data_IF_162128122372
#
_entry.id   IF_162128122372
#
_cell.length_a   1.000
_cell.length_b   1.000
_cell.length_c   1.000
_cell.angle_alpha   90.00
_cell.angle_beta   90.00
_cell.angle_gamma   90.00
#
_symmetry.space_group_name_H-M   'P 1'
#
loop_
_entity.id
_entity.type
_entity.pdbx_description
1 polymer ?
#
# COMPACT_ATOMS: atom_id res chain seq x y z
N UNK A 1 -4.07 7.34 -9.80
CA UNK A 1 -4.19 6.79 -8.25
C UNK A 1 -3.18 6.12 -7.94
N UNK A 2 -2.53 5.94 -6.64
CA UNK A 2 -1.26 5.35 -6.48
C UNK A 2 -1.55 4.29 -4.78
N UNK A 3 -1.31 3.18 -5.10
CA UNK A 3 -1.53 2.08 -3.86
C UNK A 3 -0.36 2.01 -3.14
N UNK A 4 -0.27 1.76 -1.73
CA UNK A 4 0.68 0.83 -1.22
C UNK A 4 -0.04 0.48 0.20
N UNK A 5 1.19 -0.32 0.41
CA UNK A 5 1.14 -1.45 1.54
C UNK A 5 2.84 -1.33 2.18
N UNK A 6 2.68 -2.05 3.36
CA UNK A 6 4.15 -2.26 4.04
C UNK A 6 4.70 -3.57 3.00
N UNK A 7 4.33 -4.19 2.71
CA UNK A 7 5.63 -5.74 2.23
C UNK A 7 5.57 -5.19 0.72
N UNK A 8 5.26 -3.83 0.18
CA UNK A 8 5.14 -3.51 -1.24
C UNK A 8 6.94 -3.44 -1.64
N UNK A 9 7.72 -2.88 -0.49
CA UNK A 9 9.24 -2.46 -1.00
C UNK A 9 9.84 -4.19 -0.91
N UNK A 10 9.56 -4.85 -0.39
CA UNK A 10 9.93 -6.25 -0.41
C UNK A 10 9.56 -7.06 -1.46
N UNK A 11 8.18 -7.16 -1.88
CA UNK A 11 7.80 -7.68 -2.88
C UNK A 11 8.78 -7.61 -4.39
N UNK A 12 8.80 -5.49 -4.02
CA UNK A 12 8.83 -5.24 -5.57
C UNK A 12 10.87 -6.15 -5.60
N UNK A 13 11.87 -5.52 -4.37
CA UNK A 13 13.02 -6.23 -4.39
C UNK A 13 13.32 -7.77 -4.58
N UNK A 14 12.82 -8.27 -4.12
CA UNK A 14 12.72 -9.32 -3.31
C UNK A 14 11.74 -10.71 -4.11
N UNK A 15 12.60 -11.05 -5.32
CA UNK A 15 11.95 -12.40 -5.91
C UNK A 15 10.88 -13.59 -5.39
N UNK A 16 11.77 -13.77 -3.61
CA UNK A 16 10.74 -15.02 -3.32
C UNK A 16 10.27 -14.05 -1.95
N UNK A 17 10.29 -12.87 -1.81
CA UNK A 17 9.37 -12.21 -0.20
C UNK A 17 8.31 -12.90 -0.32
N UNK A 18 8.36 -13.61 1.09
CA UNK A 18 7.08 -14.26 2.17
C UNK A 18 5.89 -13.45 1.89
N UNK A 19 4.98 -14.30 1.17
CA UNK A 19 3.58 -14.35 0.69
C UNK A 19 3.23 -12.97 -0.60
N UNK A 20 4.20 -13.61 -1.29
CA UNK A 20 4.21 -12.40 -2.80
C UNK A 20 3.41 -12.46 -2.97
N UNK A 21 3.00 -13.90 -3.48
CA UNK A 21 2.54 -14.70 -4.39
C UNK A 21 0.67 -14.20 -3.93
N UNK A 22 0.38 -14.65 -2.78
CA UNK A 22 -0.96 -13.84 -2.30
C UNK A 22 -1.01 -12.69 -2.17
N UNK A 23 -0.64 -11.69 -1.96
CA UNK A 23 -0.56 -10.42 -2.22
C UNK A 23 -0.93 -10.04 -3.71
N UNK A 24 0.28 -10.92 -4.80
CA UNK A 24 -0.15 -10.25 -6.27
C UNK A 24 -1.54 -11.01 -6.49
N UNK A 25 -2.29 -12.12 -6.57
CA UNK A 25 -2.98 -12.73 -6.76
C UNK A 25 -4.14 -11.66 -6.00
N UNK A 26 -4.17 -10.79 -4.95
CA UNK A 26 -5.64 -10.36 -4.37
C UNK A 26 -5.34 -9.03 -5.12
N UNK A 27 -3.95 -8.61 -5.13
CA UNK A 27 -4.54 -7.02 -6.04
C UNK A 27 -4.94 -7.36 -7.33
N UNK A 28 -4.36 -8.26 -8.29
CA UNK A 28 -5.21 -8.89 -9.61
C UNK A 28 -6.54 -9.11 -9.27
N UNK A 29 -7.48 -9.50 -8.67
CA UNK A 29 -8.96 -9.67 -7.89
C UNK A 29 -8.97 -8.52 -7.73
N UNK A 30 -8.68 -7.36 -7.11
CA UNK A 30 -8.94 -6.70 -6.64
C UNK A 30 -8.97 -5.27 -7.58
N UNK A 31 -8.29 -4.96 -8.87
CA UNK A 31 -8.04 -4.73 -9.68
C UNK A 31 -9.36 -5.06 -11.25
N UNK A 32 -9.56 -6.27 -11.16
CA UNK A 32 -10.99 -7.01 -11.71
C UNK A 32 -12.28 -6.58 -11.01
N UNK A 33 -12.28 -6.61 -10.09
CA UNK A 33 -13.44 -6.40 -9.22
C UNK A 33 -13.76 -5.01 -9.11
N UNK A 34 -12.46 -3.96 -9.05
CA UNK A 34 -13.05 -2.43 -9.11
C UNK A 34 -13.48 -2.08 -10.59
N UNK A 35 -13.05 -2.90 -11.43
CA UNK A 35 -13.03 -2.70 -13.12
C UNK A 35 -12.66 -1.22 -13.01
N UNK A 36 -11.51 -0.86 -12.66
CA UNK A 36 -10.93 0.45 -12.88
C UNK A 36 -9.72 0.31 -14.00
N UNK A 37 -10.15 1.48 -14.70
CA UNK A 37 -9.23 1.25 -16.42
C UNK A 37 -7.58 1.06 -15.83
N UNK A 38 -7.10 0.44 -16.93
CA UNK A 38 -5.61 0.08 -17.15
C UNK A 38 -4.77 1.13 -16.77
N UNK A 39 -3.89 1.34 -16.55
CA UNK A 39 -3.18 2.48 -16.38
C UNK A 39 -3.28 3.56 -15.69
N UNK A 40 -4.32 3.58 -14.95
CA UNK A 40 -4.83 4.60 -14.01
C UNK A 40 -4.23 4.67 -12.80
N UNK A 41 -3.89 3.12 -12.03
CA UNK A 41 -3.30 2.91 -11.03
C UNK A 41 -2.05 2.69 -10.93
N UNK A 42 -0.99 2.70 -10.17
CA UNK A 42 0.09 2.61 -9.64
C UNK A 42 0.69 2.13 -8.67
N UNK A 43 1.65 0.95 -8.05
CA UNK A 43 2.29 1.01 -7.08
C UNK A 43 2.98 1.57 -6.59
N UNK A 44 3.37 2.41 -5.58
CA UNK A 44 4.73 2.85 -5.30
C UNK A 44 4.93 2.47 -3.61
N UNK A 45 6.20 2.60 -3.20
CA UNK A 45 6.68 1.74 -1.58
C UNK A 45 6.69 2.76 -0.41
N UNK A 46 6.36 2.48 0.39
CA UNK A 46 6.36 3.11 1.12
C UNK A 46 7.52 2.90 2.52
N UNK A 47 7.99 1.49 1.82
CA UNK A 47 9.63 1.92 2.46
C UNK A 47 10.45 1.41 1.29
N UNK A 48 11.74 1.55 1.62
CA UNK A 48 12.88 1.45 0.83
C UNK A 48 14.07 0.75 1.57
N UNK A 49 14.22 -0.22 0.69
CA UNK A 49 15.88 -1.51 1.27
C UNK A 49 16.59 -0.34 2.00
N UNK A 50 17.58 -0.56 2.52
CA UNK A 50 18.09 0.04 3.62
C UNK A 50 19.81 0.37 3.04
N UNK A 51 19.89 1.06 2.79
CA UNK A 51 21.13 1.17 1.36
C UNK A 51 22.48 0.62 2.15
N UNK A 52 22.75 0.80 3.86
CA UNK A 52 23.89 0.41 4.77
C UNK A 52 23.54 -1.30 4.80
N UNK A 53 22.49 -1.77 4.64
CA UNK A 53 22.32 -3.44 4.85
C UNK A 53 23.49 -4.13 3.48
N UNK A 54 24.41 -4.52 3.74
CA UNK A 54 24.88 -5.13 2.93
C UNK A 54 25.33 -6.49 2.39
N UNK A 55 25.45 -6.99 1.18
CA UNK A 55 24.93 -8.31 0.83
C UNK A 55 25.78 -9.09 0.89
N UNK A 56 25.90 -9.53 1.74
CA UNK A 56 25.64 -10.77 2.13
C UNK A 56 25.94 -11.63 3.79
N UNK A 57 24.58 -12.31 3.97
CA UNK A 57 24.70 -13.36 5.28
C UNK A 57 23.85 -14.17 4.70
N UNK A 58 23.84 -15.42 5.00
CA UNK A 58 23.04 -16.50 4.72
C UNK A 58 21.77 -15.98 5.59
N UNK A 59 20.48 -16.62 4.97
CA UNK A 59 19.26 -16.23 5.54
C UNK A 59 18.86 -16.31 6.72
N UNK A 60 18.53 -14.97 7.19
CA UNK A 60 18.40 -14.52 8.61
C UNK A 60 17.07 -15.70 9.42
N UNK A 61 17.19 -16.10 10.22
CA UNK A 61 15.92 -16.83 11.66
C UNK A 61 14.70 -16.08 10.96
N UNK A 62 13.23 -16.68 11.19
CA UNK A 62 11.95 -16.02 11.09
C UNK A 62 12.30 -15.19 12.01
N UNK A 63 11.85 -13.70 11.70
CA UNK A 63 10.98 -12.66 12.67
C UNK A 63 12.49 -11.56 12.68
N UNK A 64 13.31 -11.37 12.02
CA UNK A 64 14.36 -10.14 12.02
C UNK A 64 14.10 -9.72 10.29
N UNK A 65 13.50 -9.51 9.72
CA UNK A 65 13.42 -9.34 8.42
C UNK A 65 13.03 -7.67 7.90
N UNK A 66 12.30 -7.12 9.37
CA UNK A 66 11.61 -5.71 9.12
C UNK A 66 12.68 -4.64 9.26
N UNK A 67 14.10 -4.99 9.60
CA UNK A 67 15.04 -4.55 9.69
C UNK A 67 15.49 -3.94 8.63
N UNK A 68 15.66 -4.37 7.38
CA UNK A 68 16.47 -4.34 5.99
C UNK A 68 15.45 -3.17 5.48
N UNK A 69 14.17 -2.66 6.13
CA UNK A 69 13.21 -2.03 4.99
C UNK A 69 13.32 -0.65 6.04
N UNK A 70 13.02 0.50 5.41
CA UNK A 70 12.99 1.84 6.64
C UNK A 70 11.82 2.81 5.83
N UNK A 71 11.30 3.30 6.22
CA UNK A 71 9.97 4.01 5.85
C UNK A 71 10.65 5.33 5.01
N UNK A 72 10.06 6.03 4.36
CA UNK A 72 10.83 6.67 3.26
C UNK A 72 9.85 7.70 3.36
N UNK A 73 9.04 8.25 4.14
CA UNK A 73 7.76 9.43 3.40
C UNK A 73 8.17 10.32 2.34
N UNK A 74 9.16 10.95 3.17
CA UNK A 74 9.42 11.97 1.86
C UNK A 74 9.47 11.73 0.73
N UNK A 75 10.46 11.03 0.52
CA UNK A 75 10.62 9.99 -1.17
C UNK A 75 9.24 9.85 -1.75
N UNK A 76 8.22 9.32 -0.91
CA UNK A 76 6.93 8.19 -1.51
C UNK A 76 6.25 9.75 -1.31
N UNK A 77 6.19 10.48 -1.05
CA UNK A 77 4.83 12.03 -0.80
C UNK A 77 6.11 12.74 -2.26
N UNK A 78 7.42 12.96 -2.54
CA UNK A 78 7.76 13.02 -3.64
C UNK A 78 7.03 12.55 -4.88
N UNK A 79 7.48 11.62 -4.53
CA UNK A 79 6.87 10.24 -5.83
C UNK A 79 5.55 10.37 -6.31
N UNK A 80 4.39 10.58 -4.84
CA UNK A 80 2.76 10.87 -5.28
C UNK A 80 2.78 12.34 -6.06
N UNK A 81 3.71 13.35 -5.91
CA UNK A 81 3.17 14.53 -6.54
C UNK A 81 3.85 14.70 -8.15
N UNK A 82 4.92 13.85 -8.25
CA UNK A 82 5.63 13.94 -9.80
C UNK A 82 4.89 13.39 -10.84
N UNK A 83 3.72 12.26 -10.27
CA UNK A 83 2.97 11.50 -10.54
C UNK A 83 1.82 12.15 -10.45
N UNK A 84 1.19 13.08 -10.54
CA UNK A 84 0.33 13.72 -10.18
C UNK A 84 -1.46 13.09 -9.53
N UNK A 85 -0.93 12.18 -8.80
CA UNK A 85 -2.09 11.08 -7.62
C UNK A 85 -2.95 12.22 -7.62
N UNK A 86 -4.37 11.93 -8.40
CA UNK A 86 -5.46 12.45 -7.26
C UNK A 86 -5.95 11.56 -6.37
N UNK A 87 -5.95 10.54 -5.92
CA UNK A 87 -5.76 10.06 -4.47
C UNK A 87 -4.18 8.71 -4.38
N UNK A 88 -4.38 8.50 -2.98
CA UNK A 88 -3.46 7.31 -2.37
C UNK A 88 -4.14 6.77 -1.50
N UNK A 89 -3.87 5.18 -1.99
CA UNK A 89 -4.58 3.90 -0.85
C UNK A 89 -3.39 3.33 0.01
N UNK A 90 -3.77 3.94 1.21
CA UNK A 90 -2.86 3.29 2.07
C UNK A 90 -3.48 1.87 2.70
N UNK A 91 -2.85 0.37 2.70
CA UNK A 91 -3.31 -0.33 3.32
C UNK A 91 -2.18 -0.74 4.61
N UNK A 92 -3.06 -0.84 6.02
CA UNK A 92 -2.41 -0.92 6.60
C UNK A 92 -1.94 -0.26 7.84
N UNK A 93 -1.87 -0.22 9.06
CA UNK A 93 -1.38 1.07 10.03
C UNK A 93 0.05 1.10 9.53
N UNK A 94 1.16 0.04 9.50
CA UNK A 94 2.24 0.03 9.73
C UNK A 94 2.54 0.89 8.57
N UNK A 95 2.19 0.76 7.47
CA UNK A 95 2.42 1.55 6.15
C UNK A 95 1.78 3.27 6.26
N UNK A 96 0.49 3.34 6.89
CA UNK A 96 -0.09 4.56 7.47
C UNK A 96 0.87 5.18 8.49
N UNK A 97 1.63 4.36 9.63
CA UNK A 97 2.36 5.71 10.26
C UNK A 97 4.05 5.46 9.38
N UNK A 98 4.17 4.58 8.55
CA UNK A 98 5.61 4.91 8.36
C UNK A 98 5.48 6.24 7.30
N UNK A 99 4.14 6.57 6.57
CA UNK A 99 3.91 7.23 5.77
C UNK A 99 3.71 8.72 6.42
N UNK A 100 3.69 8.92 7.72
CA UNK A 100 3.61 10.04 9.10
C UNK A 100 1.75 10.40 8.95
N UNK A 101 1.16 9.54 8.51
CA UNK A 101 -0.51 9.77 8.81
C UNK A 101 -0.67 9.85 10.47
N UNK A 102 -1.73 10.59 10.46
CA UNK A 102 -2.22 11.14 12.04
C UNK A 102 -2.47 9.82 12.38
N UNK A 103 -1.97 9.42 13.99
CA UNK A 103 -2.14 8.38 14.84
C UNK A 103 -3.90 8.03 14.91
N UNK A 104 -4.25 6.91 15.17
CA UNK A 104 -5.66 6.95 15.47
C UNK A 104 -6.41 7.06 13.80
N UNK A 105 -5.36 7.07 12.45
CA UNK A 105 -6.90 6.79 11.21
C UNK A 105 -6.70 4.78 11.22
N UNK A 106 -8.30 5.55 10.87
CA UNK A 106 -8.64 3.52 11.12
C UNK A 106 -8.78 3.32 9.53
N UNK A 107 -9.20 1.99 9.17
CA UNK A 107 -9.63 1.36 8.21
C UNK A 107 -10.98 1.86 7.33
N UNK A 108 -11.21 2.48 6.29
CA UNK A 108 -12.44 2.56 5.82
C UNK A 108 -12.46 4.48 5.72
N UNK A 109 -11.72 5.17 6.05
CA UNK A 109 -11.62 6.45 6.11
C UNK A 109 -10.86 6.97 5.22
N UNK A 110 -11.26 8.47 5.00
CA UNK A 110 -10.78 8.95 3.99
C UNK A 110 -10.16 10.35 4.84
N UNK A 111 -8.90 10.87 4.68
CA UNK A 111 -8.29 12.22 5.15
C UNK A 111 -7.65 12.87 4.02
N UNK A 112 -7.25 14.21 3.94
CA UNK A 112 -6.22 14.62 3.24
C UNK A 112 -4.99 15.05 4.10
N UNK A 113 -3.67 14.41 3.61
CA UNK A 113 -2.74 14.41 3.85
C UNK A 113 -1.93 15.22 2.71
N UNK A 114 -0.59 16.35 3.32
CA UNK A 114 0.14 16.79 2.08
C UNK A 114 -0.85 17.45 0.62
N UNK A 115 -1.82 17.77 0.77
CA UNK A 115 -2.60 18.09 -0.11
C UNK A 115 -3.34 17.13 -0.86
N UNK A 116 -2.83 15.97 -0.95
CA UNK A 116 -3.16 14.77 -1.36
C UNK A 116 -4.67 13.85 -1.10
N UNK A 117 -5.50 13.42 -1.41
CA UNK A 117 -6.49 12.84 -0.87
C UNK A 117 -5.86 11.05 -0.28
N UNK A 118 -6.46 10.93 0.76
CA UNK A 118 -5.79 9.85 1.03
C UNK A 118 -6.66 8.93 1.71
N UNK A 119 -6.89 7.15 1.30
CA UNK A 119 -8.07 5.96 1.67
C UNK A 119 -7.33 5.61 2.33
N UNK A 120 -7.02 5.26 3.79
CA UNK A 120 -6.83 4.13 5.04
C UNK A 120 -7.61 2.88 4.60
N UNK A 121 -6.91 1.86 4.05
CA UNK A 121 -8.21 0.28 4.04
C UNK A 121 -7.33 -0.35 5.42
N UNK A 122 -7.87 -1.71 5.70
CA UNK A 122 -7.08 -3.03 6.00
C UNK A 122 -6.12 -3.53 5.37
N UNK A 123 -4.75 -3.90 6.35
CA UNK A 123 -3.89 -4.35 5.65
C UNK A 123 -3.87 -5.97 4.77
N UNK A 124 -3.01 -6.03 4.29
CA UNK A 124 -3.43 -6.65 2.71
C UNK A 124 -3.74 -8.27 3.93
N UNK A 125 -2.97 -8.71 4.38
CA UNK A 125 -3.16 -10.02 4.95
C UNK A 125 -4.55 -9.93 6.31
N UNK A 126 -4.93 -9.17 6.36
CA UNK A 126 -6.07 -9.29 7.02
C UNK A 126 -7.22 -9.44 6.12
N UNK A 127 -7.27 -8.60 4.63
CA UNK A 127 -7.97 -9.09 3.67
C UNK A 127 -8.14 -10.49 2.92
N UNK A 128 -6.86 -11.14 3.27
CA UNK A 128 -6.92 -12.55 2.49
C UNK A 128 -8.04 -13.98 2.89
N UNK A 129 -8.04 -13.67 4.26
CA UNK A 129 -9.09 -14.75 5.00
C UNK A 129 -10.75 -13.95 5.34
N UNK A 130 -10.49 -12.82 5.20
CA UNK A 130 -12.00 -12.22 5.72
C UNK A 130 -12.95 -11.46 4.33
N UNK A 131 -13.44 -12.68 3.98
CA UNK A 131 -14.28 -12.23 2.68
C UNK A 131 -15.13 -10.93 3.28
N UNK A 132 -16.19 -10.56 4.29
CA UNK A 132 -16.74 -9.52 4.75
C UNK A 132 -15.76 -8.52 5.13
N UNK A 133 -15.00 -8.22 5.38
CA UNK A 133 -13.59 -7.15 5.33
C UNK A 133 -13.43 -6.65 3.73
N UNK A 134 -13.01 -8.05 2.48
CA UNK A 134 -12.81 -7.36 1.40
C UNK A 134 -14.05 -6.80 0.95
N UNK A 135 -15.23 -7.73 1.01
CA UNK A 135 -16.58 -6.88 0.48
C UNK A 135 -16.46 -5.28 1.22
N UNK A 136 -16.36 -5.07 2.22
CA UNK A 136 -16.79 -3.66 3.26
C UNK A 136 -15.81 -2.99 2.05
N UNK A 137 -14.16 -3.21 2.12
CA UNK A 137 -13.20 -2.68 1.67
C UNK A 137 -13.52 -2.06 0.19
N UNK A 138 -14.14 -3.51 -0.34
CA UNK A 138 -14.90 -2.85 -2.13
C UNK A 138 -15.83 -1.92 -2.24
N UNK A 139 -16.81 -1.97 -1.51
CA UNK A 139 -17.51 -1.12 -1.21
C UNK A 139 -17.52 0.26 -1.18
N UNK A 140 -16.12 0.24 0.11
CA UNK A 140 -16.06 1.65 0.11
C UNK A 140 -15.01 2.31 -1.18
N UNK A 141 -14.53 1.58 -1.45
CA UNK A 141 -13.20 2.17 -2.81
C UNK A 141 -14.17 2.55 -3.83
N UNK A 142 -14.77 1.72 -4.26
CA UNK A 142 -15.96 1.57 -5.63
C UNK A 142 -16.71 3.34 -5.09
N UNK A 143 -17.06 3.77 -3.83
CA UNK A 143 -17.96 4.74 -3.38
C UNK A 143 -16.82 5.89 -4.07
N UNK A 144 -15.31 6.28 -3.01
CA UNK A 144 -14.71 6.66 -3.01
C UNK A 144 -14.43 7.87 -4.76
N UNK A 145 -13.91 6.23 -5.29
CA UNK A 145 -13.59 6.60 -7.20
C UNK A 145 -14.76 7.17 -7.59
N UNK A 146 -16.23 6.93 -7.93
CA UNK A 146 -17.34 7.83 -7.99
C UNK A 146 -17.02 9.38 -7.68
N UNK A 147 -16.40 9.25 -6.48
CA UNK A 147 -16.29 10.62 -5.94
C UNK A 147 -15.36 12.10 -6.82
N UNK A 148 -14.41 11.36 -7.03
CA UNK A 148 -13.36 11.49 -7.74
C UNK A 148 -13.59 11.36 -9.28
N UNK A 149 -14.18 10.72 -9.67
CA UNK A 149 -14.86 11.04 -11.27
C UNK A 149 -15.92 11.80 -11.70
N UNK A 150 -16.38 12.21 -10.63
CA UNK A 150 -17.57 13.06 -10.86
C UNK A 150 -16.78 15.00 -10.61
N UNK A 151 -15.81 15.16 -10.51
CA UNK A 151 -15.09 16.30 -10.11
C UNK A 151 -13.72 16.70 -10.93
#
# INVERSE_FOLDING_TARGET
>A
MVWTYWNLGPDLCEAQAPGKAQRSAFFRRLMQDLAYPAGTSTFWPACLPDSDAMPASPAPAEGEDRSRYQPNADVFWSGVQALHARAVVVMGSVAARALGLPAGVRPLQQLRHRGTLVWVLWDVEFLLDEPQRYAAMLAFVRRALQQISRR
#
